data_IF_768139588251
#
_entry.id   IF_768139588251
#
_cell.length_a   1.000
_cell.length_b   1.000
_cell.length_c   1.000
_cell.angle_alpha   90.00
_cell.angle_beta   90.00
_cell.angle_gamma   90.00
#
_symmetry.space_group_name_H-M   'P 1'
#
loop_
_entity.id
_entity.type
_entity.pdbx_description
1 polymer ?
#
# COMPACT_ATOMS: atom_id res chain seq x y z
N UNK A 1 -12.13 -17.06 16.60
CA UNK A 1 -11.69 -16.38 17.12
C UNK A 1 -11.09 -15.38 15.58
N UNK A 2 -12.27 -14.40 15.87
CA UNK A 2 -11.53 -13.17 14.47
C UNK A 2 -10.75 -12.21 14.95
N UNK A 3 -9.80 -11.62 15.12
CA UNK A 3 -8.53 -10.66 15.16
C UNK A 3 -8.00 -10.21 14.40
N UNK A 4 -8.53 -8.70 14.35
CA UNK A 4 -7.93 -7.76 12.75
C UNK A 4 -6.82 -6.96 13.48
N UNK A 5 -5.58 -7.25 12.80
CA UNK A 5 -4.73 -6.25 12.69
C UNK A 5 -4.99 -4.80 11.51
N UNK A 6 -4.91 -3.72 12.57
CA UNK A 6 -5.24 -2.52 11.66
C UNK A 6 -3.91 -1.47 11.75
N UNK A 7 -3.97 -1.00 10.27
CA UNK A 7 -2.69 -0.24 10.39
C UNK A 7 -3.92 0.88 9.79
N UNK A 8 -3.43 2.34 9.99
CA UNK A 8 -3.69 3.37 9.19
C UNK A 8 -2.56 4.45 8.97
N UNK A 9 -2.34 4.58 7.77
CA UNK A 9 -0.90 5.81 7.20
C UNK A 9 -1.62 7.10 6.25
N UNK A 10 -0.40 7.94 6.80
CA UNK A 10 -0.52 9.49 6.04
C UNK A 10 0.56 9.80 5.59
N UNK A 11 0.72 10.34 4.80
CA UNK A 11 1.84 10.26 3.76
C UNK A 11 1.68 10.78 2.52
N UNK A 12 3.01 11.23 1.75
CA UNK A 12 3.04 11.04 0.70
C UNK A 12 3.81 9.65 -0.34
N UNK A 13 3.73 10.17 -1.59
CA UNK A 13 4.18 8.74 -2.12
C UNK A 13 5.40 9.26 -2.21
N UNK A 14 6.42 8.28 -2.33
CA UNK A 14 7.71 8.41 -2.48
C UNK A 14 8.21 8.56 -4.09
N UNK A 15 7.50 7.66 -4.73
CA UNK A 15 7.24 7.44 -6.35
C UNK A 15 6.21 6.80 -6.46
N UNK A 16 6.08 6.96 -8.38
CA UNK A 16 4.93 6.61 -9.09
C UNK A 16 4.38 4.88 -8.39
N UNK A 17 3.23 4.87 -8.19
CA UNK A 17 2.65 3.44 -8.24
C UNK A 17 3.10 1.98 -8.78
N UNK A 18 3.91 1.94 -8.44
CA UNK A 18 4.06 0.00 -9.63
C UNK A 18 2.67 -0.57 -9.63
N UNK A 19 2.49 -0.80 -10.85
CA UNK A 19 0.99 -1.76 -11.15
C UNK A 19 1.59 -2.51 -11.73
N UNK A 20 0.85 -4.17 -11.42
CA UNK A 20 1.33 -5.53 -11.65
C UNK A 20 -0.03 -6.24 -11.74
N UNK A 21 -0.29 -7.20 -13.03
CA UNK A 21 -0.86 -8.27 -12.59
C UNK A 21 -1.12 -9.33 -12.46
N UNK A 22 -1.79 -10.17 -11.53
CA UNK A 22 -1.48 -11.87 -11.02
C UNK A 22 -1.51 -12.63 -12.19
N UNK A 23 -0.97 -13.90 -12.62
CA UNK A 23 -1.41 -14.74 -13.45
C UNK A 23 -2.97 -14.72 -13.35
N UNK A 24 -3.94 -14.78 -12.53
CA UNK A 24 -5.44 -14.85 -12.92
C UNK A 24 -6.04 -13.27 -12.97
N UNK A 25 -5.04 -12.02 -13.56
CA UNK A 25 -5.56 -11.20 -14.26
C UNK A 25 -5.79 -10.24 -12.91
N UNK A 26 -5.75 -10.36 -11.73
CA UNK A 26 -6.15 -9.18 -10.80
C UNK A 26 -5.10 -8.36 -10.75
N UNK A 27 -5.32 -6.93 -10.47
CA UNK A 27 -4.37 -5.60 -10.40
C UNK A 27 -4.01 -5.61 -9.00
N UNK A 28 -2.47 -5.33 -8.86
CA UNK A 28 -1.91 -5.54 -7.59
C UNK A 28 -1.16 -3.97 -7.79
N UNK A 29 -1.36 -3.53 -6.56
CA UNK A 29 -0.50 -1.77 -6.65
C UNK A 29 0.74 -2.19 -5.52
N UNK A 30 1.90 -1.70 -6.00
CA UNK A 30 2.67 -1.56 -5.05
C UNK A 30 2.81 0.38 -4.20
N UNK A 31 2.50 0.77 -2.90
CA UNK A 31 2.90 2.08 -3.14
C UNK A 31 4.26 2.10 -1.89
N UNK A 32 4.99 3.46 -2.18
CA UNK A 32 5.84 4.04 -1.14
C UNK A 32 5.42 4.99 -0.25
N UNK A 33 5.25 4.79 0.73
CA UNK A 33 4.50 5.91 1.98
C UNK A 33 5.58 6.72 2.64
N UNK A 34 5.99 7.49 2.16
CA UNK A 34 6.78 8.26 3.02
C UNK A 34 5.84 9.28 4.03
N UNK A 35 6.64 9.44 5.57
CA UNK A 35 5.51 10.15 6.73
C UNK A 35 6.53 10.34 7.70
N UNK A 36 6.25 11.88 7.83
CA UNK A 36 7.34 12.58 8.86
C UNK A 36 6.70 12.74 10.31
N UNK A 37 7.39 12.73 11.34
CA UNK A 37 6.87 12.92 12.50
C UNK A 37 6.85 14.79 12.85
N UNK A 38 6.24 15.51 13.26
CA UNK A 38 6.26 16.56 13.21
C UNK A 38 6.42 17.16 14.62
#
# INVERSE_FOLDING_TARGET
MSSVNKVILVGNLGADPEVRYTQGGAAVATLRIATTEV
#
